data_IF_336960869463
#
_entry.id   IF_336960869463
#
_cell.length_a   1.000
_cell.length_b   1.000
_cell.length_c   1.000
_cell.angle_alpha   90.00
_cell.angle_beta   90.00
_cell.angle_gamma   90.00
#
_symmetry.space_group_name_H-M   'P 1'
#
loop_
_entity.id
_entity.type
_entity.pdbx_description
1 polymer ?
#
# COMPACT_ATOMS: atom_id res chain seq x y z
N UNK A 1 2.50 -10.01 12.09
CA UNK A 1 1.54 -8.82 11.66
C UNK A 1 1.08 -7.40 12.21
N UNK A 2 1.64 -7.17 13.50
CA UNK A 2 2.55 -5.65 13.97
C UNK A 2 3.91 -5.54 13.36
N UNK A 3 4.48 -6.47 12.37
CA UNK A 3 5.24 -6.06 11.66
C UNK A 3 5.14 -5.35 10.66
N UNK A 4 3.82 -5.30 9.73
CA UNK A 4 3.56 -4.59 8.80
C UNK A 4 3.46 -3.02 8.86
N UNK A 5 2.46 -2.69 10.25
CA UNK A 5 2.67 -1.14 11.09
C UNK A 5 3.65 -0.57 10.50
N UNK A 6 4.72 -1.77 11.84
CA UNK A 6 5.74 -1.36 12.13
C UNK A 6 6.56 -0.44 11.35
N UNK A 7 6.49 -1.24 10.04
CA UNK A 7 7.83 -1.34 8.98
C UNK A 7 6.66 0.00 7.65
N UNK A 8 5.80 -0.15 7.98
CA UNK A 8 4.87 1.35 7.48
C UNK A 8 5.86 2.46 8.10
N UNK A 9 5.12 2.14 9.80
CA UNK A 9 5.20 3.95 10.33
C UNK A 9 6.97 4.43 10.01
N UNK A 10 8.22 3.01 10.07
CA UNK A 10 9.28 3.21 9.49
C UNK A 10 9.96 4.26 8.61
N UNK A 11 8.87 3.54 7.45
CA UNK A 11 9.24 4.56 5.89
C UNK A 11 9.24 6.47 5.94
N UNK A 12 10.10 6.68 5.47
CA UNK A 12 10.21 8.12 6.08
C UNK A 12 9.49 8.61 4.57
N UNK A 13 8.69 10.38 4.97
CA UNK A 13 8.01 10.46 3.86
C UNK A 13 9.05 10.71 2.74
N UNK A 14 8.14 10.26 1.72
CA UNK A 14 9.27 10.77 0.24
C UNK A 14 10.32 9.51 -0.18
N UNK A 15 10.45 8.94 0.35
CA UNK A 15 11.09 7.36 0.48
C UNK A 15 10.13 6.73 -0.63
N UNK A 16 10.74 6.10 -1.70
CA UNK A 16 10.29 5.03 -2.75
C UNK A 16 10.37 3.33 -1.60
N UNK A 17 8.75 3.11 -1.59
CA UNK A 17 8.55 1.77 -1.26
C UNK A 17 8.18 0.63 -2.21
N UNK A 18 8.46 -0.32 -1.92
CA UNK A 18 7.74 -1.64 -3.07
C UNK A 18 6.58 -1.96 -1.58
N UNK A 19 5.03 -2.14 -2.42
CA UNK A 19 4.11 -2.77 -1.66
C UNK A 19 3.70 -3.91 -2.54
N UNK A 20 3.94 -5.04 -1.48
CA UNK A 20 3.38 -6.83 -2.50
C UNK A 20 2.29 -6.92 -1.83
N UNK A 21 1.68 -6.73 -2.71
CA UNK A 21 -0.02 -7.15 -2.81
C UNK A 21 -0.54 -8.51 -3.52
N UNK A 22 -1.10 -8.82 -2.12
CA UNK A 22 -2.22 -10.10 -3.11
C UNK A 22 -3.20 -9.85 -3.56
N UNK A 23 -3.59 -10.33 -4.88
CA UNK A 23 -4.87 -10.00 -5.40
C UNK A 23 -5.87 -10.82 -4.85
N UNK A 24 -7.18 -10.46 -4.62
CA UNK A 24 -8.55 -10.64 -4.30
C UNK A 24 -8.70 -12.83 -5.85
N UNK A 25 -8.87 -12.17 -6.46
CA UNK A 25 -8.74 -13.07 -7.70
C UNK A 25 -7.46 -14.16 -8.06
N UNK A 26 -6.74 -13.72 -7.93
CA UNK A 26 -5.18 -14.50 -8.30
C UNK A 26 -4.27 -15.07 -6.52
N UNK A 27 -4.96 -16.21 -5.99
CA UNK A 27 -4.61 -16.14 -4.50
C UNK A 27 -3.13 -16.99 -4.77
N UNK A 28 -2.52 -17.00 -5.91
CA UNK A 28 -1.21 -17.75 -6.38
C UNK A 28 -0.02 -16.97 -7.02
N UNK A 29 -0.86 -15.56 -7.31
CA UNK A 29 -0.21 -14.41 -7.02
C UNK A 29 0.67 -13.14 -6.46
N UNK A 30 1.30 -12.45 -6.85
CA UNK A 30 1.39 -11.41 -6.02
C UNK A 30 1.72 -9.80 -7.21
N UNK A 31 1.19 -8.98 -7.11
CA UNK A 31 1.48 -7.83 -7.52
C UNK A 31 2.36 -6.92 -7.16
N UNK A 32 3.92 -6.50 -6.95
CA UNK A 32 4.66 -5.46 -6.92
C UNK A 32 4.35 -4.11 -7.61
N UNK A 33 4.05 -3.02 -6.09
CA UNK A 33 3.55 -2.09 -6.85
C UNK A 33 4.63 -0.67 -6.15
N UNK A 34 5.43 -0.04 -6.70
CA UNK A 34 6.75 0.67 -6.25
C UNK A 34 5.97 2.01 -6.60
N UNK A 35 6.30 2.57 -5.60
CA UNK A 35 5.53 4.44 -5.04
C UNK A 35 6.14 5.17 -3.88
N UNK A 36 5.87 6.34 -4.12
CA UNK A 36 6.87 7.10 -3.41
C UNK A 36 5.77 7.20 -1.86
N UNK A 37 5.88 7.26 -0.55
CA UNK A 37 5.35 7.61 0.05
C UNK A 37 5.00 9.23 0.29
N UNK A 38 3.65 9.29 -0.06
CA UNK A 38 3.15 10.44 0.31
C UNK A 38 2.29 11.47 1.05
N UNK A 39 1.97 9.89 1.84
CA UNK A 39 1.28 10.68 3.45
C UNK A 39 2.17 9.45 4.41
N UNK A 40 2.54 9.89 5.38
CA UNK A 40 3.65 9.04 6.42
C UNK A 40 2.39 8.51 7.62
N UNK A 41 1.02 8.51 7.95
CA UNK A 41 -0.19 8.51 8.77
C UNK A 41 -0.97 7.81 8.31
N UNK A 42 -1.54 6.76 9.05
CA UNK A 42 -2.96 6.17 8.57
C UNK A 42 -3.91 6.85 8.40
N UNK A 43 -5.08 6.93 6.98
CA UNK A 43 -4.57 5.63 5.82
C UNK A 43 -2.81 6.30 4.99
N UNK A 44 -1.86 5.39 5.08
CA UNK A 44 -0.88 5.59 4.60
C UNK A 44 -0.98 5.74 3.15
N UNK A 45 0.01 6.72 1.88
CA UNK A 45 -0.96 7.36 1.29
C UNK A 45 0.72 6.94 0.28
N UNK A 46 0.87 6.37 -0.96
CA UNK A 46 2.10 6.41 -1.71
C UNK A 46 1.54 7.20 -3.18
N UNK A 47 2.38 7.17 -3.95
CA UNK A 47 2.23 7.71 -5.25
C UNK A 47 3.45 7.19 -6.33
N UNK A 48 3.20 6.64 -7.48
CA UNK A 48 4.04 6.62 -8.51
C UNK A 48 3.94 7.57 -9.76
N UNK A 49 2.96 8.82 -9.43
CA UNK A 49 3.21 9.30 -10.42
C UNK A 49 2.26 9.20 -11.38
N UNK A 50 1.21 8.12 -11.78
CA UNK A 50 0.09 8.33 -12.05
C UNK A 50 -1.14 7.98 -11.10
N UNK A 51 -0.85 7.28 -10.19
CA UNK A 51 -2.21 6.58 -9.27
C UNK A 51 -1.30 6.57 -7.88
N UNK A 52 -2.57 6.91 -6.91
CA UNK A 52 -2.39 7.13 -5.69
C UNK A 52 -2.75 6.19 -5.04
N UNK A 53 -2.00 5.09 -4.27
CA UNK A 53 -2.24 4.02 -3.56
C UNK A 53 -2.61 4.50 -1.78
N UNK A 54 -3.70 3.72 -1.84
CA UNK A 54 -4.02 4.06 0.07
C UNK A 54 -3.72 3.04 0.48
N UNK A 55 -3.17 2.58 1.99
CA UNK A 55 -2.86 1.45 2.53
C UNK A 55 -3.85 1.62 3.72
N UNK A 56 -4.79 1.13 3.96
CA UNK A 56 -5.84 0.93 5.14
C UNK A 56 -5.94 -0.60 5.72
N UNK A 57 -6.55 -0.13 6.78
CA UNK A 57 -7.06 -1.05 7.71
C UNK A 57 -7.87 -1.99 7.44
N UNK A 58 -7.82 -3.26 7.46
CA UNK A 58 -9.14 -4.19 6.94
C UNK A 58 -10.14 -4.17 8.01
N UNK A 59 -11.02 -3.86 8.14
CA UNK A 59 -12.47 -3.99 9.15
C UNK A 59 -12.84 -5.31 8.95
N UNK A 60 -12.26 -6.02 9.83
CA UNK A 60 -12.42 -7.35 10.26
C UNK A 60 -11.13 -8.17 10.43
N UNK A 61 -10.06 -8.34 10.28
CA UNK A 61 -8.60 -9.05 9.82
C UNK A 61 -7.51 -7.84 10.38
N UNK A 62 -6.33 -8.62 11.07
CA UNK A 62 -5.17 -8.38 11.53
C UNK A 62 -4.58 -7.70 10.36
N UNK A 63 -5.23 -7.88 9.13
CA UNK A 63 -4.56 -7.08 7.72
C UNK A 63 -4.53 -5.78 7.28
N UNK A 64 -3.15 -5.39 6.76
CA UNK A 64 -3.90 -3.96 5.47
C UNK A 64 -4.43 -4.53 3.97
N UNK A 65 -4.97 -3.54 3.45
CA UNK A 65 -5.82 -3.58 2.02
C UNK A 65 -5.10 -2.60 1.56
N UNK A 66 -4.39 -3.07 0.26
CA UNK A 66 -4.08 -1.33 -0.73
C UNK A 66 -5.44 -0.98 -1.79
N UNK A 67 -5.77 0.12 -1.30
CA UNK A 67 -6.65 0.71 -2.67
C UNK A 67 -5.70 1.29 -3.67
N UNK A 68 -6.23 1.89 -4.95
CA UNK A 68 -5.46 2.41 -5.87
C UNK A 68 -6.54 3.58 -6.33
N UNK A 69 -6.29 4.48 -6.47
CA UNK A 69 -6.83 5.30 -6.97
C UNK A 69 -6.22 6.51 -8.42
N UNK A 70 -6.57 7.26 -9.34
CA UNK A 70 -6.01 7.85 -10.15
C UNK A 70 -6.39 9.36 -9.85
N UNK A 71 -7.24 9.81 -9.60
CA UNK A 71 -7.48 11.15 -9.35
C UNK A 71 -8.82 11.09 -7.70
N UNK A 72 -9.09 12.11 -7.74
CA UNK A 72 -10.18 12.34 -6.58
C UNK A 72 -11.86 12.24 -7.35
N UNK A 73 -11.81 11.69 -8.36
CA UNK A 73 -13.25 11.69 -9.37
C UNK A 73 -12.92 10.27 -9.73
N UNK A 74 -11.92 9.51 -9.51
CA UNK A 74 -12.02 8.27 -9.80
C UNK A 74 -12.60 6.93 -8.83
N UNK A 75 -13.16 6.38 -9.28
CA UNK A 75 -13.70 5.26 -8.18
C UNK A 75 -12.26 4.13 -7.63
N UNK A 76 -12.67 4.15 -6.54
CA UNK A 76 -11.29 3.40 -5.83
C UNK A 76 -11.36 2.14 -5.83
N UNK A 77 -10.56 1.31 -6.19
CA UNK A 77 -10.26 -0.17 -6.51
C UNK A 77 -9.42 -0.61 -5.43
N UNK A 78 -10.07 -1.91 -5.08
CA UNK A 78 -9.46 -2.75 -4.24
C UNK A 78 -8.65 -3.47 -4.75
N UNK A 79 -6.74 -3.03 -4.47
CA UNK A 79 -6.42 -4.33 -5.39
C UNK A 79 -6.10 -5.32 -5.08
N UNK A 80 -6.01 -5.46 -3.14
CA UNK A 80 -5.73 -6.56 -2.75
C UNK A 80 -5.30 -6.60 -1.13
N UNK A 81 -4.96 -7.46 -0.49
CA UNK A 81 -3.85 -7.86 0.72
C UNK A 81 -3.09 -7.42 0.50
N UNK A 82 -2.12 -6.43 1.56
CA UNK A 82 -1.11 -6.16 1.35
C UNK A 82 -0.31 -7.03 2.54
N UNK A 83 1.10 -8.06 1.65
CA UNK A 83 1.50 -9.13 2.75
C UNK A 83 2.73 -8.48 3.12
N UNK A 84 3.66 -7.37 2.12
CA UNK A 84 4.77 -7.00 3.06
C UNK A 84 5.18 -5.62 2.10
N UNK A 85 6.20 -4.97 3.05
CA UNK A 85 6.54 -3.56 2.43
C UNK A 85 7.88 -3.23 2.05
N UNK A 86 8.53 -2.90 1.36
CA UNK A 86 10.25 -2.76 1.95
C UNK A 86 10.42 -1.45 1.21
N UNK A 87 10.88 -0.64 1.95
CA UNK A 87 11.37 0.40 1.71
C UNK A 87 12.73 0.48 0.78
N UNK A 88 12.49 0.96 -0.37
CA UNK A 88 13.69 0.66 -1.20
C UNK A 88 14.90 1.87 -1.52
N UNK A 89 14.98 3.24 -0.22
CA UNK A 89 15.65 4.16 -0.18
C UNK A 89 16.45 3.78 1.18
N UNK A 90 16.21 2.89 1.91
CA UNK A 90 16.68 2.23 3.22
C UNK A 90 17.86 2.37 2.92
#
# INVERSE_FOLDING_TARGET
MRDLDTTLSAIRLGHEASLIVKPPNRPDDRDDVEAVLVRASPPYEFDDGERTYRVVEDEGDTGFRVLASRDVADPVRVLGELRAVVDMSA
#
